data_IF_989831305031
#
_entry.id   IF_989831305031
#
_cell.length_a   1.000
_cell.length_b   1.000
_cell.length_c   1.000
_cell.angle_alpha   90.00
_cell.angle_beta   90.00
_cell.angle_gamma   90.00
#
_symmetry.space_group_name_H-M   'P 1'
#
loop_
_entity.id
_entity.type
_entity.pdbx_description
1 polymer ?
#
# COMPACT_ATOMS: atom_id res chain seq x y z
N UNK A 1 -1.22 7.83 4.71
CA UNK A 1 -1.56 7.26 5.86
C UNK A 1 -3.28 7.53 5.86
N UNK A 2 -4.06 6.65 6.41
CA UNK A 2 -5.44 6.47 6.74
C UNK A 2 -5.52 7.67 7.36
N UNK A 3 -6.39 7.72 7.67
CA UNK A 3 -7.25 9.18 8.59
C UNK A 3 -7.63 8.23 9.53
N UNK A 4 -7.46 8.48 11.03
CA UNK A 4 -8.31 8.11 12.08
C UNK A 4 -9.62 8.06 11.96
N UNK A 5 -10.03 9.24 11.60
CA UNK A 5 -11.38 9.47 11.40
C UNK A 5 -12.26 8.59 10.45
N UNK A 6 -11.55 8.32 9.17
CA UNK A 6 -11.68 6.93 7.82
C UNK A 6 -11.88 6.16 8.32
N UNK A 7 -11.08 5.54 9.83
CA UNK A 7 -10.92 4.17 10.00
C UNK A 7 -12.20 4.26 11.40
N UNK A 8 -12.23 5.40 12.33
CA UNK A 8 -13.68 4.96 13.33
C UNK A 8 -15.12 5.17 12.37
N UNK A 9 -15.16 5.97 10.87
CA UNK A 9 -16.42 5.90 10.41
C UNK A 9 -16.17 5.05 10.02
N UNK A 10 -15.73 4.32 9.25
CA UNK A 10 -15.54 2.04 9.14
C UNK A 10 -16.30 1.79 9.85
N UNK A 11 -15.70 1.80 11.16
CA UNK A 11 -15.97 0.82 12.12
C UNK A 11 -17.44 1.23 12.65
N UNK A 12 -17.55 2.48 12.50
CA UNK A 12 -18.81 2.77 12.89
C UNK A 12 -19.68 2.35 12.35
N UNK A 13 -19.68 2.22 11.14
CA UNK A 13 -20.90 2.82 9.85
C UNK A 13 -21.15 0.82 9.99
N UNK A 14 -20.25 -0.15 9.76
CA UNK A 14 -19.82 -2.39 10.15
C UNK A 14 -20.55 -2.48 10.98
N UNK A 15 -20.74 -1.50 12.43
CA UNK A 15 -21.30 -2.15 14.22
C UNK A 15 -22.91 -1.46 13.60
N UNK A 16 -23.00 -0.44 12.84
CA UNK A 16 -24.53 -0.47 12.78
C UNK A 16 -25.61 -1.17 12.04
N UNK A 17 -24.72 -1.35 10.89
CA UNK A 17 -25.19 -1.94 10.05
C UNK A 17 -24.99 -3.81 10.16
N UNK A 18 -24.49 -4.26 11.05
CA UNK A 18 -23.90 -5.48 11.05
C UNK A 18 -23.08 -6.20 9.89
N UNK A 19 -22.38 -5.57 9.74
CA UNK A 19 -21.62 -5.98 8.56
C UNK A 19 -20.08 -6.81 9.58
N UNK A 20 -19.63 -7.96 8.69
CA UNK A 20 -18.59 -8.40 8.87
C UNK A 20 -17.15 -7.76 8.40
N UNK A 21 -15.98 -7.89 9.46
CA UNK A 21 -14.72 -7.11 9.23
C UNK A 21 -13.85 -7.70 9.21
N UNK A 22 -13.18 -7.79 7.69
CA UNK A 22 -11.49 -8.55 7.65
C UNK A 22 -10.68 -7.88 7.59
N UNK A 23 -9.96 -8.29 8.58
CA UNK A 23 -8.56 -7.44 8.73
C UNK A 23 -7.45 -8.30 8.11
N UNK A 24 -6.35 -7.75 7.06
CA UNK A 24 -5.18 -8.65 6.46
C UNK A 24 -4.16 -7.54 7.05
N UNK A 25 -2.63 -8.90 7.36
CA UNK A 25 -1.53 -7.93 7.20
C UNK A 25 -0.62 -8.75 5.88
N UNK A 26 -0.08 -7.47 5.46
CA UNK A 26 0.94 -7.69 4.36
C UNK A 26 2.24 -8.29 4.61
N UNK A 27 2.60 -9.29 4.76
CA UNK A 27 4.08 -9.62 4.85
C UNK A 27 4.97 -8.99 4.18
N UNK A 28 6.11 -8.28 3.93
CA UNK A 28 6.69 -7.40 3.08
C UNK A 28 6.57 -6.33 2.34
N UNK A 29 5.25 -5.60 2.96
CA UNK A 29 5.01 -5.04 1.62
C UNK A 29 5.21 -3.85 0.75
N UNK A 30 6.40 -3.30 1.87
CA UNK A 30 7.41 -2.41 0.89
C UNK A 30 8.28 -2.89 -0.07
N UNK A 31 8.18 -4.30 -0.02
CA UNK A 31 9.05 -5.12 -1.12
C UNK A 31 8.21 -5.51 -2.50
N UNK A 32 6.67 -4.60 -2.46
CA UNK A 32 6.00 -4.81 -3.61
C UNK A 32 6.35 -3.28 -4.20
N UNK A 33 6.63 -2.52 -3.67
CA UNK A 33 6.80 -0.86 -4.38
C UNK A 33 7.21 -1.11 -5.53
N UNK A 34 7.14 -0.78 -6.49
CA UNK A 34 7.96 -0.09 -8.02
C UNK A 34 8.74 1.56 -7.62
N UNK A 35 9.84 1.28 -7.76
CA UNK A 35 10.70 2.40 -7.54
C UNK A 35 10.28 3.85 -8.79
N UNK A 36 10.47 4.83 -8.32
CA UNK A 36 10.02 5.87 -10.55
C UNK A 36 10.93 5.99 -10.47
N UNK A 37 11.97 6.34 -9.50
CA UNK A 37 13.57 6.81 -9.56
C UNK A 37 14.51 5.64 -9.91
N UNK A 38 15.63 5.84 -10.13
CA UNK A 38 16.73 4.59 -10.09
C UNK A 38 17.68 5.04 -8.51
N UNK A 39 17.32 4.11 -7.88
CA UNK A 39 18.03 3.99 -6.44
C UNK A 39 19.24 3.00 -6.03
N UNK A 40 20.12 3.39 -6.03
CA UNK A 40 21.85 2.62 -5.71
C UNK A 40 21.64 2.44 -4.27
N UNK A 41 21.94 1.41 -3.97
CA UNK A 41 22.96 1.54 -2.37
C UNK A 41 24.14 0.58 -2.03
N UNK A 42 25.34 0.67 -0.98
CA UNK A 42 26.22 0.00 -0.76
C UNK A 42 25.41 -1.47 -1.37
N UNK A 43 26.79 -2.42 -1.55
CA UNK A 43 26.52 -3.86 -1.16
C UNK A 43 26.13 -3.92 0.22
N UNK A 44 25.08 -5.10 0.31
CA UNK A 44 25.20 -5.26 2.14
C UNK A 44 26.46 -5.98 2.47
N UNK A 45 26.51 -6.32 3.82
CA UNK A 45 27.04 -6.85 4.89
C UNK A 45 27.07 -8.58 3.65
N UNK A 46 28.62 -9.29 3.93
CA UNK A 46 28.61 -10.19 3.37
C UNK A 46 28.34 -10.46 1.65
N UNK A 47 27.95 -9.45 1.10
CA UNK A 47 28.41 -9.33 -0.25
C UNK A 47 29.30 -8.38 -0.89
N UNK A 48 29.47 -7.63 0.33
CA UNK A 48 31.08 -6.49 -0.18
C UNK A 48 31.74 -7.67 -0.97
N UNK A 49 32.39 -7.26 -1.55
CA UNK A 49 33.48 -8.23 -2.63
C UNK A 49 34.78 -6.93 -2.61
N UNK A 50 34.84 -5.76 -1.84
CA UNK A 50 36.18 -4.86 -2.29
C UNK A 50 35.97 -4.45 -3.59
N UNK A 51 34.78 -4.84 -4.82
CA UNK A 51 35.13 -4.27 -5.82
C UNK A 51 34.67 -2.83 -5.89
N UNK A 52 34.09 -2.38 -4.89
CA UNK A 52 33.78 -1.19 -4.51
C UNK A 52 32.05 -1.00 -5.31
N UNK A 53 31.60 -2.10 -5.77
CA UNK A 53 30.35 -2.06 -6.88
C UNK A 53 28.82 -1.86 -5.77
N UNK A 54 28.18 -1.51 -6.50
CA UNK A 54 26.74 -1.11 -5.73
C UNK A 54 25.74 -1.89 -6.03
N UNK A 55 24.28 -1.70 -5.85
CA UNK A 55 23.41 -2.38 -6.00
C UNK A 55 22.41 -1.54 -6.32
N UNK A 56 22.07 -1.65 -7.40
CA UNK A 56 20.81 -0.85 -8.28
C UNK A 56 19.33 -1.52 -7.69
N UNK A 57 18.51 -0.62 -6.83
CA UNK A 57 17.32 -1.36 -6.13
C UNK A 57 16.20 -1.67 -7.56
N UNK A 58 15.70 -2.73 -7.62
CA UNK A 58 14.59 -2.95 -8.38
C UNK A 58 13.59 -2.87 -7.93
N UNK A 59 13.20 -3.09 -6.34
CA UNK A 59 11.89 -2.42 -5.44
C UNK A 59 12.20 -1.86 -4.82
N UNK A 60 11.57 -0.91 -4.18
CA UNK A 60 11.36 -0.65 -2.58
C UNK A 60 11.80 -1.19 -1.80
N UNK A 61 12.36 -0.71 -0.60
CA UNK A 61 13.00 -1.47 0.25
C UNK A 61 12.56 -0.92 1.21
N UNK A 62 12.23 -1.48 2.98
CA UNK A 62 12.75 -0.56 3.72
C UNK A 62 13.94 0.55 4.35
N UNK A 63 13.65 1.57 5.28
CA UNK A 63 14.48 2.68 5.36
C UNK A 63 14.37 3.29 4.48
N UNK A 64 13.86 3.38 2.79
CA UNK A 64 13.52 4.48 1.75
C UNK A 64 12.61 5.23 2.28
N UNK A 65 12.58 6.51 1.63
CA UNK A 65 11.37 7.65 3.29
C UNK A 65 10.46 7.55 2.08
N UNK A 66 10.50 6.97 0.61
CA UNK A 66 9.09 6.59 -0.29
C UNK A 66 9.07 5.35 -0.49
N UNK A 67 8.91 4.55 0.63
CA UNK A 67 8.63 3.07 0.23
C UNK A 67 7.29 3.00 0.42
N UNK A 68 7.03 3.46 1.59
CA UNK A 68 5.83 3.79 1.87
C UNK A 68 4.54 4.21 0.84
N UNK A 69 5.29 5.27 0.32
CA UNK A 69 4.47 5.47 -1.38
C UNK A 69 4.15 4.48 -2.08
N UNK A 70 5.06 4.25 -3.06
CA UNK A 70 5.78 2.96 -3.85
C UNK A 70 4.56 1.48 -3.62
N UNK A 71 4.68 1.48 -1.57
CA UNK A 71 3.04 0.52 -1.31
C UNK A 71 2.22 0.65 -1.84
N UNK A 72 1.98 2.14 -1.17
CA UNK A 72 0.64 2.71 -1.77
C UNK A 72 -0.06 2.87 -2.62
N UNK A 73 0.75 3.02 -3.54
CA UNK A 73 0.54 3.37 -5.31
C UNK A 73 -0.03 1.62 -5.93
N UNK A 74 1.25 0.60 -5.81
CA UNK A 74 1.01 -0.46 -5.96
C UNK A 74 -0.10 -1.45 -5.38
N UNK A 75 -0.82 -1.01 -3.92
CA UNK A 75 -1.72 -1.74 -3.47
C UNK A 75 -3.21 -0.74 -4.41
N UNK A 76 -3.23 0.27 -3.99
CA UNK A 76 -4.26 1.08 -4.54
C UNK A 76 -4.55 1.10 -6.03
N UNK A 77 -3.38 0.83 -7.73
CA UNK A 77 -3.98 0.45 -8.52
C UNK A 77 -4.13 -1.31 -8.59
N UNK A 78 -4.15 -1.92 -7.61
CA UNK A 78 -4.09 -3.15 -7.19
C UNK A 78 -5.96 -3.48 -7.25
N UNK A 79 -6.14 -2.53 -6.46
CA UNK A 79 -7.74 -2.39 -6.17
C UNK A 79 -8.46 -1.90 -6.69
N UNK A 80 -8.02 -1.34 -7.68
CA UNK A 80 -8.97 -0.03 -8.56
C UNK A 80 -8.92 -1.10 -9.85
N UNK A 81 -7.88 -2.28 -10.03
CA UNK A 81 -8.11 -3.42 -11.29
C UNK A 81 -9.22 -4.16 -11.00
N UNK A 82 -9.39 -3.99 -9.45
CA UNK A 82 -10.59 -5.05 -8.80
C UNK A 82 -11.87 -4.07 -8.70
N UNK A 83 -12.23 -2.69 -9.90
CA UNK A 83 -13.32 -2.50 -10.04
C UNK A 83 -13.69 -1.53 -8.93
N UNK A 84 -12.73 -1.66 -7.58
CA UNK A 84 -12.50 -0.05 -6.40
C UNK A 84 -12.34 1.60 -6.91
N UNK A 85 -13.27 2.02 -6.26
CA UNK A 85 -12.91 3.35 -6.50
C UNK A 85 -12.25 4.41 -5.75
N UNK A 86 -11.08 4.70 -5.56
CA UNK A 86 -10.76 5.42 -4.75
C UNK A 86 -10.91 6.72 -4.14
N UNK A 87 -11.64 7.08 -2.64
CA UNK A 87 -12.21 8.09 -2.51
C UNK A 87 -11.54 9.50 -2.66
N UNK A 88 -12.14 10.49 -2.40
CA UNK A 88 -11.60 11.69 -2.20
C UNK A 88 -11.12 12.14 -1.05
N UNK A 89 -12.11 11.66 0.20
CA UNK A 89 -12.54 12.20 1.04
C UNK A 89 -10.69 11.08 1.73
N UNK A 90 -10.60 10.68 1.46
CA UNK A 90 -8.92 9.71 2.18
C UNK A 90 -8.44 9.25 1.37
N UNK A 91 -7.12 9.44 1.24
CA UNK A 91 -6.82 8.71 -0.13
C UNK A 91 -6.36 7.11 0.08
N UNK A 92 -6.70 7.06 1.18
CA UNK A 92 -6.28 5.30 1.25
C UNK A 92 -7.55 4.20 1.49
N UNK A 93 -8.61 5.11 1.82
CA UNK A 93 -10.07 5.05 1.19
C UNK A 93 -10.60 3.96 0.19
N UNK A 94 -10.71 2.80 -0.01
CA UNK A 94 -11.50 2.47 -1.81
C UNK A 94 -12.65 2.15 -1.32
N UNK A 95 -13.75 2.28 -2.32
CA UNK A 95 -15.06 1.88 -2.21
C UNK A 95 -15.46 0.81 -3.63
N UNK A 96 -16.30 -0.09 -3.23
CA UNK A 96 -16.88 -1.13 -4.20
C UNK A 96 -17.94 -0.13 -4.52
N UNK A 97 -18.53 0.19 -5.87
CA UNK A 97 -19.98 0.84 -6.01
C UNK A 97 -20.65 -0.63 -6.45
N UNK A 98 -21.36 -1.17 -5.58
CA UNK A 98 -22.11 -2.42 -5.94
C UNK A 98 -23.24 -1.43 -6.63
N UNK A 99 -23.82 -2.25 -7.68
CA UNK A 99 -25.08 -1.82 -8.47
C UNK A 99 -26.24 -2.27 -7.19
N UNK A 100 -26.39 -1.97 -6.10
CA UNK A 100 -27.10 -2.39 -5.36
C UNK A 100 -28.59 -1.59 -5.71
N UNK A 101 -29.54 -2.96 -6.31
CA UNK A 101 -31.07 -2.39 -6.00
C UNK A 101 -31.36 -1.46 -4.89
N UNK A 102 -31.81 -0.79 -4.87
CA UNK A 102 -32.70 -0.19 -3.66
C UNK A 102 -33.37 -1.24 -2.95
N UNK A 103 -33.43 -1.13 -1.60
CA UNK A 103 -34.20 -1.76 -0.81
C UNK A 103 -35.04 -0.82 -1.00
#
# INVERSE_FOLDING_TARGET
VARLGTIRSLLSTAASEKMTIKQFDVSTAFLYGNLEETVYMKQPEGYDDGSGRVCRLNRSLYGLKQAPRCWNNRFGNFLMKLGLVKSEADPCLFIKKDEAKKL
#
